data_IF_223365620161
#
_entry.id   IF_223365620161
#
_cell.length_a   1.000
_cell.length_b   1.000
_cell.length_c   1.000
_cell.angle_alpha   90.00
_cell.angle_beta   90.00
_cell.angle_gamma   90.00
#
_symmetry.space_group_name_H-M   'P 1'
#
loop_
_entity.id
_entity.type
_entity.pdbx_description
1 polymer ?
#
# COMPACT_ATOMS: atom_id res chain seq x y z
N UNK A 1 8.73 -8.06 20.34
CA UNK A 1 8.68 -8.00 18.85
C UNK A 1 9.19 -6.11 19.05
N UNK A 2 10.31 -5.61 18.25
CA UNK A 2 10.92 -4.70 18.29
C UNK A 2 10.33 -3.25 17.82
N UNK A 3 10.26 -2.00 18.29
CA UNK A 3 9.84 -0.72 18.19
C UNK A 3 9.55 -0.94 15.95
N UNK A 4 10.99 -1.09 15.55
CA UNK A 4 10.66 -1.00 14.50
C UNK A 4 9.89 -1.59 13.73
N UNK A 5 9.88 -2.93 14.13
CA UNK A 5 8.37 -4.20 14.05
C UNK A 5 7.66 -3.69 14.07
N UNK A 6 7.05 -3.15 15.38
CA UNK A 6 5.47 -2.98 15.56
C UNK A 6 4.81 -1.32 14.80
N UNK A 7 5.83 -0.82 15.34
CA UNK A 7 5.82 0.56 14.29
C UNK A 7 5.48 0.38 13.01
N UNK A 8 6.52 -0.53 11.81
CA UNK A 8 5.95 -0.81 10.25
C UNK A 8 4.94 -2.04 10.04
N UNK A 9 4.42 -2.60 11.39
CA UNK A 9 3.41 -3.53 11.10
C UNK A 9 1.62 -2.36 11.01
N UNK A 10 1.23 -2.38 10.38
CA UNK A 10 -0.52 -2.00 10.38
C UNK A 10 -1.66 -3.12 11.16
N UNK A 11 -1.59 -2.05 12.07
CA UNK A 11 -2.35 -2.25 13.60
C UNK A 11 -4.15 -2.48 13.09
N UNK A 12 -4.86 -3.29 13.62
CA UNK A 12 -6.62 -3.53 13.60
C UNK A 12 -6.80 -2.41 13.25
N UNK A 13 -6.88 -1.21 13.71
CA UNK A 13 -7.31 0.23 13.72
C UNK A 13 -6.75 0.46 12.70
N UNK A 14 -5.69 0.71 12.20
CA UNK A 14 -5.15 1.02 10.60
C UNK A 14 -6.17 0.66 9.20
N UNK A 15 -5.81 -1.09 10.12
CA UNK A 15 -6.40 -1.20 8.67
C UNK A 15 -8.13 -1.37 8.44
N UNK A 16 -8.62 -0.88 9.55
CA UNK A 16 -9.58 -0.27 9.24
C UNK A 16 -10.39 0.85 8.40
N UNK A 17 -9.60 1.58 8.83
CA UNK A 17 -9.31 2.72 8.16
C UNK A 17 -8.74 2.45 6.67
N UNK A 18 -8.08 2.00 6.20
CA UNK A 18 -7.78 1.88 5.23
C UNK A 18 -9.17 1.11 4.41
N UNK A 19 -9.51 -0.30 4.81
CA UNK A 19 -11.06 -0.93 4.04
C UNK A 19 -11.98 -0.32 4.03
N UNK A 20 -12.06 0.89 5.11
CA UNK A 20 -13.23 1.77 5.15
C UNK A 20 -12.42 2.71 3.76
N UNK A 21 -11.76 3.10 3.87
CA UNK A 21 -11.30 4.17 2.83
C UNK A 21 -11.69 3.59 0.93
N UNK A 22 -10.36 2.64 1.24
CA UNK A 22 -10.48 2.16 -0.43
C UNK A 22 -11.74 1.16 -0.75
N UNK A 23 -12.25 0.35 0.18
CA UNK A 23 -13.61 -0.29 -0.35
C UNK A 23 -13.26 -1.46 -0.79
N UNK A 24 -12.00 -1.94 -1.61
CA UNK A 24 -11.31 -2.37 -2.40
C UNK A 24 -10.23 -2.77 -2.82
N UNK A 25 -9.68 -3.26 -3.90
CA UNK A 25 -8.02 -3.16 -4.00
C UNK A 25 -7.88 -1.84 -5.33
N UNK A 26 -7.13 -0.94 -4.54
CA UNK A 26 -6.96 0.22 -5.37
C UNK A 26 -6.83 -0.05 -6.56
N UNK A 27 -5.61 -0.85 -7.45
CA UNK A 27 -5.24 -1.23 -8.75
C UNK A 27 -6.69 -1.42 -9.51
N UNK A 28 -6.82 -2.82 -8.89
CA UNK A 28 -8.21 -2.83 -9.54
C UNK A 28 -9.59 -1.71 -9.40
N UNK A 29 -9.85 -1.02 -8.59
CA UNK A 29 -10.33 -0.06 -8.73
C UNK A 29 -10.36 1.01 -10.05
N UNK A 30 -8.84 0.97 -10.18
CA UNK A 30 -7.99 1.90 -11.35
C UNK A 30 -8.14 1.14 -12.56
N UNK A 31 -8.62 -0.30 -12.71
CA UNK A 31 -8.36 -1.29 -13.56
C UNK A 31 -6.97 -1.40 -14.03
N UNK A 32 -6.23 -1.19 -13.03
CA UNK A 32 -4.82 -1.30 -14.10
C UNK A 32 -4.54 -2.73 -14.34
N UNK A 33 -4.81 -3.29 -15.83
CA UNK A 33 -4.42 -4.43 -16.00
C UNK A 33 -5.43 -5.57 -15.85
N UNK A 34 -6.65 -5.13 -15.47
CA UNK A 34 -7.21 -6.35 -14.58
C UNK A 34 -7.60 -6.90 -15.47
N UNK A 35 -7.99 -7.02 -16.83
CA UNK A 35 -7.99 -7.72 -17.97
C UNK A 35 -7.48 -8.72 -18.45
N UNK A 36 -5.82 -8.92 -18.00
CA UNK A 36 -5.14 -9.94 -18.42
C UNK A 36 -4.97 -10.36 -17.22
N UNK A 37 -5.46 -10.57 -16.03
CA UNK A 37 -5.62 -11.53 -15.11
C UNK A 37 -6.72 -12.51 -15.20
N UNK A 38 -6.03 -13.69 -15.31
CA UNK A 38 -6.93 -15.28 -15.83
C UNK A 38 -7.74 -15.41 -14.60
N UNK A 39 -7.43 -15.47 -13.55
CA UNK A 39 -7.78 -15.99 -12.34
C UNK A 39 -8.56 -14.82 -11.78
N UNK A 40 -10.26 -14.81 -11.57
CA UNK A 40 -11.10 -13.52 -10.72
C UNK A 40 -10.67 -13.85 -9.61
N UNK A 41 -10.45 -14.88 -8.69
CA UNK A 41 -10.26 -14.47 -7.52
C UNK A 41 -8.44 -14.08 -7.09
N UNK A 42 -8.10 -13.74 -7.88
CA UNK A 42 -6.72 -13.27 -7.49
C UNK A 42 -6.84 -11.73 -7.66
N UNK A 43 -8.15 -11.17 -7.83
CA UNK A 43 -8.64 -9.75 -7.45
C UNK A 43 -9.30 -9.35 -6.86
N UNK A 44 -9.68 -10.63 -5.89
CA UNK A 44 -10.52 -10.36 -4.62
C UNK A 44 -9.29 -9.41 -3.50
N UNK A 45 -9.59 -8.32 -2.90
CA UNK A 45 -8.98 -7.39 -1.87
C UNK A 45 -8.34 -9.01 -0.50
N UNK A 46 -7.15 -8.59 -0.44
CA UNK A 46 -6.55 -9.61 0.40
C UNK A 46 -6.19 -9.02 1.64
N UNK A 47 -4.50 -8.26 0.85
CA UNK A 47 -3.95 -7.83 1.90
C UNK A 47 -3.35 -6.06 1.75
N UNK A 48 -2.97 -5.61 2.75
CA UNK A 48 -2.65 -4.19 2.52
C UNK A 48 -1.27 -3.92 2.16
N UNK A 49 -1.24 -3.10 1.28
CA UNK A 49 0.40 -3.24 0.84
C UNK A 49 0.98 -1.55 1.45
N UNK A 50 2.23 -1.50 1.25
CA UNK A 50 3.03 -0.94 1.89
C UNK A 50 3.68 0.21 0.96
N UNK A 51 2.84 1.58 0.62
CA UNK A 51 3.57 2.19 -0.38
C UNK A 51 4.72 2.83 -0.23
N UNK A 52 5.64 2.88 0.96
CA UNK A 52 7.03 2.47 1.26
C UNK A 52 7.31 1.19 1.64
N UNK A 53 7.99 0.25 1.59
CA UNK A 53 8.08 -1.25 1.94
C UNK A 53 8.61 -0.79 3.31
N UNK A 54 7.87 -2.34 4.28
CA UNK A 54 8.59 -2.56 5.65
C UNK A 54 9.84 -2.42 5.45
N UNK A 55 10.35 -2.96 4.39
CA UNK A 55 12.64 -3.04 4.55
C UNK A 55 13.20 -1.61 4.04
N UNK A 56 12.08 -0.60 3.85
CA UNK A 56 12.99 0.56 3.96
C UNK A 56 12.21 1.21 5.39
N UNK A 57 11.57 0.74 6.22
CA UNK A 57 11.31 1.27 7.46
C UNK A 57 9.71 2.00 7.43
N UNK A 58 8.99 1.40 6.31
CA UNK A 58 7.59 2.09 6.02
C UNK A 58 7.08 2.02 7.09
N UNK A 59 6.21 2.89 7.55
CA UNK A 59 5.29 2.56 9.04
C UNK A 59 3.90 1.81 8.25
N UNK A 60 3.06 1.27 8.90
CA UNK A 60 1.90 0.64 9.10
C UNK A 60 1.19 1.47 9.63
N UNK A 61 0.58 2.25 8.69
CA UNK A 61 -0.39 3.60 8.85
C UNK A 61 -0.92 4.10 7.46
N UNK A 62 -2.65 4.10 7.73
CA UNK A 62 -3.14 4.28 6.28
C UNK A 62 -2.58 5.39 5.34
N UNK A 63 -1.81 6.48 5.67
CA UNK A 63 -0.94 7.48 5.07
C UNK A 63 -0.20 6.44 4.08
N UNK A 64 0.21 5.39 4.44
CA UNK A 64 1.44 4.57 4.05
C UNK A 64 0.67 3.06 3.21
N UNK A 65 -0.26 3.16 3.59
CA UNK A 65 -1.18 1.85 3.15
C UNK A 65 -2.50 2.35 2.07
N UNK A 66 -2.50 0.92 1.30
CA UNK A 66 -3.92 0.63 1.36
C UNK A 66 -4.29 -0.61 0.37
N UNK A 67 -5.40 -1.12 0.16
CA UNK A 67 -5.67 -2.14 0.20
C UNK A 67 -5.44 -3.10 -0.88
N UNK A 68 -5.03 -4.41 -1.41
CA UNK A 68 -4.84 -4.73 -2.33
C UNK A 68 -5.34 -6.12 -2.46
N UNK A 69 -4.90 -6.37 -4.17
CA UNK A 69 -5.82 -8.25 -4.33
C UNK A 69 -4.50 -8.79 -4.15
N UNK A 70 -4.10 -9.98 -4.47
CA UNK A 70 -3.32 -11.36 -4.62
C UNK A 70 -2.23 -10.52 -5.53
N UNK A 71 -3.29 -10.52 -6.66
CA UNK A 71 -2.52 -10.38 -8.03
C UNK A 71 -1.77 -9.08 -8.31
N UNK A 72 -2.46 -7.76 -7.66
CA UNK A 72 -1.49 -6.54 -8.03
C UNK A 72 -0.80 -6.27 -6.80
N UNK A 73 -0.25 -6.86 -5.36
CA UNK A 73 0.05 -7.02 -4.70
C UNK A 73 1.46 -7.76 -4.91
N UNK A 74 1.14 -8.62 -5.59
CA UNK A 74 2.46 -9.81 -6.04
C UNK A 74 3.28 -9.20 -7.08
N UNK A 75 2.53 -8.44 -7.99
CA UNK A 75 3.05 -7.42 -9.27
C UNK A 75 3.96 -6.58 -8.58
N UNK A 76 3.18 -5.71 -8.04
CA UNK A 76 4.33 -4.76 -7.30
C UNK A 76 5.36 -4.97 -6.38
N UNK A 77 5.53 -6.09 -5.70
CA UNK A 77 6.55 -6.81 -5.25
C UNK A 77 7.27 -7.19 -5.78
N UNK A 78 6.84 -7.40 -7.02
CA UNK A 78 8.04 -8.27 -8.20
C UNK A 78 8.63 -7.70 -8.68
N UNK A 79 8.35 -6.32 -8.90
CA UNK A 79 9.53 -4.96 -9.61
C UNK A 79 8.12 -5.30 -10.85
N UNK A 80 7.12 -5.75 -11.05
CA UNK A 80 5.82 -5.57 -12.32
C UNK A 80 6.76 -5.28 -14.07
N UNK A 81 7.63 -6.25 -14.12
CA UNK A 81 8.75 -6.39 -14.95
C UNK A 81 9.04 -4.73 -15.69
N UNK A 82 9.73 -4.41 -14.79
CA UNK A 82 10.02 -2.99 -14.77
C UNK A 82 9.29 -1.98 -14.74
N UNK A 83 7.83 -2.19 -14.41
CA UNK A 83 7.09 -1.01 -14.25
C UNK A 83 6.46 -0.62 -13.16
N UNK A 84 7.46 -1.19 -12.23
CA UNK A 84 6.76 -1.20 -10.83
C UNK A 84 6.78 0.50 -10.07
N UNK A 85 8.01 1.41 -10.75
CA UNK A 85 7.75 2.83 -10.80
C UNK A 85 6.39 3.54 -10.84
N UNK A 86 5.73 2.86 -12.01
CA UNK A 86 4.52 3.72 -12.66
C UNK A 86 3.47 2.90 -11.51
N UNK A 87 3.29 1.75 -10.93
CA UNK A 87 2.44 1.41 -9.87
C UNK A 87 2.68 2.35 -8.78
N UNK A 88 3.51 2.56 -8.07
CA UNK A 88 4.00 3.52 -7.21
C UNK A 88 3.60 4.79 -7.39
N UNK A 89 3.98 5.19 -8.57
CA UNK A 89 3.35 6.88 -8.70
C UNK A 89 1.29 6.87 -8.77
N UNK A 90 0.96 6.14 -9.12
CA UNK A 90 -0.56 5.71 -8.92
C UNK A 90 -0.81 5.67 -7.34
N UNK A 91 -0.44 4.89 -6.69
CA UNK A 91 -0.47 4.36 -5.15
C UNK A 91 -0.29 6.01 -4.80
N UNK A 92 1.11 6.63 -5.10
CA UNK A 92 1.07 7.85 -4.16
C UNK A 92 -0.23 8.76 -4.67
N UNK A 93 -0.23 9.32 -5.78
CA UNK A 93 -1.73 10.11 -6.17
C UNK A 93 -2.55 9.61 -5.61
N UNK A 94 -3.12 8.61 -5.28
CA UNK A 94 -4.07 8.18 -4.69
C UNK A 94 -3.76 8.25 -3.01
N UNK A 95 -2.92 8.14 -2.53
CA UNK A 95 -2.80 8.43 -1.07
C UNK A 95 -2.43 9.78 -0.50
N UNK A 96 -2.44 10.72 -1.68
CA UNK A 96 -2.25 12.25 -2.01
C UNK A 96 -3.85 12.94 -1.94
N UNK A 97 -4.18 12.34 -2.20
CA UNK A 97 -6.09 12.60 -3.06
C UNK A 97 -6.59 12.61 -1.89
N UNK A 98 -6.51 11.42 -0.54
CA UNK A 98 -7.12 11.18 0.51
C UNK A 98 -6.55 11.97 1.41
N UNK A 99 -5.48 12.70 1.36
CA UNK A 99 -4.62 13.44 2.50
C UNK A 99 -4.11 14.34 2.11
N UNK A 100 -4.66 15.38 2.59
CA UNK A 100 -4.18 17.21 1.97
C UNK A 100 -2.84 17.36 2.44
N UNK A 101 -2.25 16.89 3.27
CA UNK A 101 -1.06 17.31 3.84
C UNK A 101 -0.11 16.10 3.92
N UNK A 102 -0.52 15.31 2.87
CA UNK A 102 0.29 14.12 2.49
C UNK A 102 1.94 14.17 2.38
N UNK A 103 2.73 13.91 3.67
CA UNK A 103 4.32 13.45 2.96
C UNK A 103 4.80 12.78 3.00
N UNK A 104 5.62 12.20 2.42
CA UNK A 104 6.52 10.84 2.27
C UNK A 104 7.18 10.79 2.74
N UNK A 105 7.82 12.02 3.60
CA UNK A 105 9.17 12.18 4.46
C UNK A 105 8.22 11.36 6.39
N UNK A 106 7.28 11.62 6.00
CA UNK A 106 6.68 11.62 6.94
C UNK A 106 6.48 9.80 7.45
N UNK A 107 6.52 9.27 6.58
CA UNK A 107 5.70 7.77 6.34
C UNK A 107 6.60 6.68 7.15
N UNK A 108 8.44 7.22 7.31
CA UNK A 108 9.70 6.07 7.54
C UNK A 108 9.53 6.09 9.22
N UNK A 109 9.82 4.99 9.61
CA UNK A 109 9.96 5.01 11.24
C UNK A 109 11.25 5.39 11.50
N UNK A 110 11.42 6.48 12.36
CA UNK A 110 12.79 7.26 12.71
C UNK A 110 12.93 7.29 14.47
N UNK A 111 14.07 6.51 14.61
CA UNK A 111 14.31 6.02 16.20
C UNK A 111 14.82 7.38 16.86
N UNK A 112 15.00 8.35 15.92
CA UNK A 112 15.36 9.36 16.92
C UNK A 112 14.80 10.54 16.05
N UNK A 113 13.72 10.92 16.50
CA UNK A 113 12.56 12.30 16.25
C UNK A 113 12.45 13.43 17.21
N UNK A 114 13.63 14.52 16.48
CA UNK A 114 13.98 15.82 17.63
C UNK A 114 13.14 16.60 17.00
#
# INVERSE_FOLDING_TARGET
MSKLSKATEFSTKERLKIKERDGGCIFCKMQYHTEECKDIYLLKPNQIMHYIPRSHQGLGIARNGAWGCIWHHTMLDNGNQGRREGMLSMFREYLKKHYRDWDESSLVYKKYDF
#
